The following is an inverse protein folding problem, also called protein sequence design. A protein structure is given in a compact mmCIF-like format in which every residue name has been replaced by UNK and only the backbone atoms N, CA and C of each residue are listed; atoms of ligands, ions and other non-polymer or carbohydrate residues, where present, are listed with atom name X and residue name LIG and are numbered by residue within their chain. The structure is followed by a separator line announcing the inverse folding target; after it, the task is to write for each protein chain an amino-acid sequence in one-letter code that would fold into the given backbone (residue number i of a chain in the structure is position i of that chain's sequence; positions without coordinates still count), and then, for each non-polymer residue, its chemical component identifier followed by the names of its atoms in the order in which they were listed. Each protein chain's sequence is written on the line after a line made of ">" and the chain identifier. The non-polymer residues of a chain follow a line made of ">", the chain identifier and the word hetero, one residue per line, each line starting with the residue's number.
data_IF_467737588887
#
_entry.id   IF_467737588887
#
_cell.length_a   1.000
_cell.length_b   1.000
_cell.length_c   1.000
_cell.angle_alpha   90.00
_cell.angle_beta   90.00
_cell.angle_gamma   90.00
#
_symmetry.space_group_name_H-M   'P 1'
#
loop_
_entity.id
_entity.type
_entity.pdbx_description
1 polymer ?
#
# COMPACT_ATOMS: atom_id res chain seq x y z
N UNK A 1 -23.23 -23.19 -13.15
CA UNK A 1 -21.93 -23.26 -11.72
C UNK A 1 -23.00 -23.96 -10.88
N UNK A 2 -22.57 -25.05 -10.49
CA UNK A 2 -23.71 -25.88 -9.53
C UNK A 2 -23.45 -24.89 -8.07
N UNK A 3 -24.32 -25.21 -6.98
CA UNK A 3 -24.50 -24.42 -6.03
C UNK A 3 -23.47 -24.91 -5.05
N UNK A 4 -22.80 -26.10 -5.28
CA UNK A 4 -21.67 -26.06 -4.43
C UNK A 4 -19.87 -25.65 -5.06
N UNK A 5 -20.45 -25.83 -6.43
CA UNK A 5 -19.05 -24.56 -6.94
C UNK A 5 -19.02 -23.14 -6.60
N UNK A 6 -20.32 -22.66 -6.33
CA UNK A 6 -20.17 -21.12 -6.11
C UNK A 6 -19.61 -20.97 -4.43
N UNK A 7 -19.74 -21.83 -3.15
CA UNK A 7 -19.43 -22.26 -2.22
C UNK A 7 -17.79 -22.51 -2.20
N UNK A 8 -17.13 -23.02 -2.88
CA UNK A 8 -16.08 -23.04 -3.06
C UNK A 8 -15.37 -21.60 -3.98
N UNK A 9 -16.21 -21.21 -4.92
CA UNK A 9 -15.63 -19.90 -5.54
C UNK A 9 -15.76 -18.96 -4.51
N UNK A 10 -16.78 -18.97 -3.01
CA UNK A 10 -16.61 -17.94 -2.24
C UNK A 10 -15.28 -18.39 -1.26
N UNK A 11 -14.90 -19.27 -0.79
CA UNK A 11 -13.90 -19.83 -0.07
C UNK A 11 -12.86 -19.32 -0.93
N UNK A 12 -12.75 -19.48 -1.94
CA UNK A 12 -11.13 -19.35 -2.37
C UNK A 12 -11.25 -17.25 -2.31
N UNK A 13 -12.22 -16.71 -2.63
CA UNK A 13 -11.94 -15.37 -2.56
C UNK A 13 -11.66 -14.64 -1.70
N UNK A 14 -12.71 -15.73 -0.05
CA UNK A 14 -12.11 -15.26 1.69
C UNK A 14 -10.78 -15.13 1.42
N UNK A 15 -10.18 -16.54 0.79
CA UNK A 15 -8.43 -17.03 1.08
C UNK A 15 -7.98 -15.81 0.51
N UNK A 16 -8.24 -15.58 -1.12
CA UNK A 16 -7.43 -13.99 -1.78
C UNK A 16 -7.53 -12.99 -0.38
N UNK A 17 -8.73 -12.79 -0.25
CA UNK A 17 -9.00 -11.39 0.67
C UNK A 17 -7.77 -11.20 2.12
N UNK A 18 -8.16 -12.44 2.68
CA UNK A 18 -7.23 -12.77 4.22
C UNK A 18 -5.63 -12.92 3.53
N UNK A 19 -5.35 -13.19 1.95
CA UNK A 19 -4.02 -12.82 1.73
C UNK A 19 -3.53 -11.17 1.40
N UNK A 20 -4.08 -10.58 0.68
CA UNK A 20 -4.46 -9.58 0.94
C UNK A 20 -4.28 -8.62 1.72
N UNK A 21 -5.14 -8.69 3.00
CA UNK A 21 -4.68 -8.47 4.10
C UNK A 21 -3.48 -8.64 4.94
N UNK A 22 -2.91 -9.63 4.65
CA UNK A 22 -1.44 -9.94 4.97
C UNK A 22 -0.23 -9.27 4.49
N UNK A 23 -0.51 -9.11 2.78
CA UNK A 23 0.18 -8.28 2.18
C UNK A 23 0.44 -6.90 2.21
N UNK A 24 -1.16 -6.54 2.87
CA UNK A 24 -1.19 -5.19 3.04
C UNK A 24 -0.44 -4.56 4.51
N UNK A 25 -0.60 -5.17 5.58
CA UNK A 25 0.60 -5.26 6.30
C UNK A 25 1.61 -5.28 6.30
N UNK A 26 2.25 -5.95 5.71
CA UNK A 26 3.66 -5.83 5.44
C UNK A 26 4.05 -4.65 4.36
N UNK A 27 3.43 -4.54 3.81
CA UNK A 27 3.80 -3.16 2.68
C UNK A 27 3.21 -2.15 3.53
N UNK A 28 2.71 -1.67 4.58
CA UNK A 28 2.69 -0.68 5.54
C UNK A 28 3.77 -0.75 6.40
N UNK A 29 4.39 -1.71 6.48
CA UNK A 29 5.45 -1.49 7.45
C UNK A 29 6.51 -1.26 6.78
N UNK A 30 6.57 -1.53 5.63
CA UNK A 30 7.81 -1.40 4.81
C UNK A 30 8.09 0.06 3.76
N UNK A 31 6.18 0.63 3.82
CA UNK A 31 6.54 1.90 3.88
C UNK A 31 6.57 2.73 5.22
N UNK A 32 6.32 2.78 6.43
CA UNK A 32 6.43 3.21 7.73
C UNK A 32 8.14 3.39 7.60
N UNK A 33 8.70 2.13 7.32
CA UNK A 33 10.05 2.12 7.24
C UNK A 33 11.06 3.23 6.28
N UNK A 34 10.72 3.18 5.24
CA UNK A 34 11.03 3.85 3.85
C UNK A 34 10.65 5.42 4.50
N UNK A 35 9.29 5.76 4.67
CA UNK A 35 9.17 7.17 5.44
C UNK A 35 9.98 7.55 6.53
N UNK A 36 9.95 6.72 7.57
CA UNK A 36 11.18 7.31 8.81
C UNK A 36 12.19 7.22 8.00
N UNK A 37 13.41 6.18 7.57
CA UNK A 37 14.37 6.70 6.90
C UNK A 37 14.85 7.89 5.76
N UNK A 38 13.88 7.92 5.08
CA UNK A 38 13.77 9.47 3.88
C UNK A 38 13.66 10.64 4.80
N UNK A 39 13.21 10.45 6.00
CA UNK A 39 12.76 11.86 7.39
C UNK A 39 14.02 11.96 7.65
N UNK A 40 14.94 10.90 8.40
CA UNK A 40 16.12 10.91 9.32
C UNK A 40 17.34 11.39 8.49
N UNK A 41 17.15 11.11 6.91
CA UNK A 41 18.24 11.26 6.09
C UNK A 41 18.14 12.86 5.35
N UNK A 42 17.44 13.05 5.38
CA UNK A 42 16.29 14.54 4.53
C UNK A 42 16.96 15.87 6.12
N UNK A 43 16.39 15.15 7.16
CA UNK A 43 16.67 16.20 8.39
C UNK A 43 18.14 15.98 8.42
N UNK A 44 19.00 15.23 8.64
CA UNK A 44 21.22 15.48 8.95
C UNK A 44 21.13 16.53 7.58
N UNK A 45 20.66 16.21 6.19
CA UNK A 45 21.46 17.05 4.88
C UNK A 45 20.75 18.72 4.94
N UNK A 46 19.48 18.96 5.71
CA UNK A 46 19.01 20.43 5.86
C UNK A 46 19.84 20.57 7.20
N UNK A 47 19.93 19.85 8.28
CA UNK A 47 21.04 20.49 9.29
C UNK A 47 22.24 20.44 9.21
N UNK A 48 23.07 19.85 7.72
CA UNK A 48 24.46 20.31 7.52
C UNK A 48 24.19 21.49 6.66
N UNK A 49 23.31 21.69 5.13
CA UNK A 49 23.73 22.68 4.89
C UNK A 49 22.78 23.95 5.63
N UNK A 50 22.67 23.83 6.74
CA UNK A 50 22.10 25.25 7.52
C UNK A 50 23.55 25.49 7.87
N UNK A 51 24.37 25.12 8.64
CA UNK A 51 25.62 24.67 9.23
C UNK A 51 26.60 25.44 8.01
N UNK A 52 26.10 25.14 6.96
CA UNK A 52 27.05 25.96 5.29
C UNK A 52 26.49 26.94 5.17
N UNK A 53 25.55 27.58 5.80
CA UNK A 53 25.08 28.69 5.58
C UNK A 53 24.12 28.76 4.02
N UNK A 54 23.74 27.74 3.50
CA UNK A 54 23.11 27.85 2.61
C UNK A 54 21.34 28.66 2.65
N UNK A 55 21.39 29.24 2.04
CA UNK A 55 20.15 30.16 2.04
C UNK A 55 18.86 29.11 2.40
N UNK A 56 17.71 29.34 3.33
CA UNK A 56 16.80 28.74 3.68
C UNK A 56 16.28 28.19 2.32
N UNK A 57 15.28 28.97 1.74
CA UNK A 57 14.55 29.47 0.35
C UNK A 57 15.30 27.65 -0.55
N UNK A 58 16.65 27.52 -0.22
CA UNK A 58 17.32 26.65 -1.64
C UNK A 58 17.25 25.53 -0.73
N UNK A 59 17.45 25.48 0.70
CA UNK A 59 17.44 24.10 0.99
C UNK A 59 16.56 22.65 0.36
N UNK A 60 15.35 23.03 0.36
CA UNK A 60 14.48 22.70 -0.09
C UNK A 60 13.95 21.60 -1.26
N UNK A 61 14.96 22.43 -2.12
CA UNK A 61 15.00 22.00 -3.59
C UNK A 61 16.60 21.53 -3.64
N UNK A 62 17.36 21.37 -3.19
CA UNK A 62 18.56 20.97 -2.79
C UNK A 62 18.50 20.04 -2.27
N UNK A 63 17.84 19.64 -1.30
CA UNK A 63 17.35 17.88 -0.95
C UNK A 63 16.07 17.07 -1.62
N UNK A 64 15.40 17.71 -2.24
CA UNK A 64 14.85 16.87 -3.39
C UNK A 64 15.50 16.37 -4.22
N UNK A 65 17.04 17.11 -5.03
CA UNK A 65 17.50 17.16 -6.10
C UNK A 65 18.85 16.37 -5.40
N UNK A 66 19.09 16.20 -4.06
CA UNK A 66 20.23 15.25 -3.33
C UNK A 66 20.11 13.85 -3.71
N UNK A 67 21.28 13.03 -4.14
CA UNK A 67 20.94 11.95 -5.23
C UNK A 67 20.19 11.10 -4.14
N UNK A 68 21.14 11.14 -2.74
CA UNK A 68 20.83 10.33 -1.95
C UNK A 68 19.09 10.01 -1.30
N UNK A 69 18.77 11.50 -1.16
CA UNK A 69 17.98 11.77 -0.59
C UNK A 69 16.41 11.76 -1.94
N UNK A 70 16.69 11.47 -3.04
CA UNK A 70 15.77 11.61 -4.27
C UNK A 70 15.77 10.12 -4.12
N UNK A 71 16.44 9.21 -4.08
CA UNK A 71 16.91 7.91 -4.42
C UNK A 71 15.43 7.32 -2.63
N UNK A 72 16.04 7.80 -1.50
CA UNK A 72 15.55 7.21 -0.38
C UNK A 72 13.40 7.71 -0.48
N UNK A 73 13.52 8.67 -0.92
CA UNK A 73 12.08 9.62 -1.88
C UNK A 73 11.25 8.43 -2.62
N UNK A 74 12.26 7.91 -3.25
CA UNK A 74 11.76 7.22 -4.82
C UNK A 74 11.25 6.08 -3.96
N UNK A 75 11.94 5.45 -2.94
CA UNK A 75 11.32 4.03 -2.53
C UNK A 75 10.47 4.45 -1.31
N UNK A 76 10.56 5.12 -0.94
CA UNK A 76 9.25 5.73 -0.04
C UNK A 76 7.70 5.78 -0.96
N UNK A 77 8.06 6.76 -2.16
CA UNK A 77 6.78 6.57 -2.76
C UNK A 77 6.46 5.48 -3.62
N UNK A 78 7.47 4.56 -4.03
CA UNK A 78 6.77 3.19 -4.35
C UNK A 78 6.29 2.00 -3.41
N UNK A 79 6.88 2.27 -2.14
CA UNK A 79 6.17 1.63 -1.04
C UNK A 79 4.69 1.41 -1.04
N UNK A 80 5.04 3.16 -0.75
CA UNK A 80 3.54 4.02 -1.14
C UNK A 80 2.03 3.30 -1.83
N UNK A 81 2.38 3.03 -2.75
CA UNK A 81 1.80 2.77 -3.83
C UNK A 81 1.72 1.62 -4.10
N UNK A 82 2.63 0.62 -3.35
CA UNK A 82 2.31 -0.71 -3.40
C UNK A 82 1.26 -1.13 -2.18
N UNK A 83 1.51 -0.23 -0.98
CA UNK A 83 0.35 -0.32 -0.08
C UNK A 83 -1.33 0.71 -0.71
N UNK A 84 -1.02 1.20 -1.12
CA UNK A 84 -2.58 1.42 -1.57
C UNK A 84 -3.28 0.64 -2.42
N UNK A 85 -2.53 0.18 -3.36
CA UNK A 85 -2.40 -1.29 -3.95
C UNK A 85 -3.08 -2.31 -3.38
N UNK A 86 -2.52 -2.39 -2.40
CA UNK A 86 -2.84 -3.67 -1.37
C UNK A 86 -4.49 -3.30 -1.11
N UNK A 87 -4.31 -2.36 -0.58
CA UNK A 87 -5.72 -1.91 0.42
C UNK A 87 -6.63 -1.79 -0.48
N UNK A 88 -6.33 -1.51 -2.05
CA UNK A 88 -7.36 -1.62 -3.29
C UNK A 88 -7.80 -2.93 -3.40
N UNK A 89 -7.09 -4.33 -3.73
CA UNK A 89 -6.94 -5.22 -3.42
C UNK A 89 -8.27 -6.00 -2.74
N UNK A 90 -7.84 -5.53 -1.44
CA UNK A 90 -9.18 -5.95 -0.03
C UNK A 90 -10.46 -5.33 -0.23
N UNK A 91 -10.25 -4.39 -0.97
CA UNK A 91 -11.63 -3.54 -1.63
C UNK A 91 -12.39 -4.38 -2.81
N UNK A 92 -11.38 -5.04 -3.47
CA UNK A 92 -12.24 -5.79 -5.23
C UNK A 92 -12.57 -7.09 -4.43
N UNK A 93 -11.89 -7.57 -3.62
CA UNK A 93 -11.93 -9.06 -3.10
C UNK A 93 -13.41 -8.72 -2.45
N UNK A 94 -13.70 -7.71 -0.90
CA UNK A 94 -14.63 -7.46 -0.66
C UNK A 94 -15.96 -7.43 -1.20
N UNK A 95 -15.84 -6.60 -2.65
CA UNK A 95 -17.01 -6.47 -3.37
C UNK A 95 -17.23 -7.62 -3.94
N UNK A 96 -16.01 -8.70 -4.06
CA UNK A 96 -16.27 -10.18 -5.07
C UNK A 96 -17.16 -11.27 -4.28
N UNK A 97 -16.47 -11.15 -3.13
CA UNK A 97 -17.25 -11.82 -2.08
C UNK A 97 -18.53 -11.82 -2.08
N UNK A 98 -19.16 -10.70 -1.46
CA UNK A 98 -20.57 -10.28 -1.72
C UNK A 98 -21.48 -10.59 -2.54
N UNK A 99 -21.06 -10.24 -4.26
CA UNK A 99 -21.47 -10.99 -5.61
C UNK A 99 -22.05 -12.08 -4.83
N UNK A 100 -20.55 -12.90 -5.02
CA UNK A 100 -20.98 -14.41 -4.84
C UNK A 100 -21.75 -14.86 -3.70
N UNK A 101 -21.76 -14.23 -2.70
CA UNK A 101 -22.59 -14.40 -1.29
C UNK A 101 -24.29 -13.72 -2.02
N UNK A 102 -24.39 -12.65 -2.43
CA UNK A 102 -26.02 -12.23 -3.43
C UNK A 102 -26.02 -13.30 -4.44
N UNK A 103 -25.20 -14.08 -5.10
CA UNK A 103 -25.41 -15.24 -6.71
C UNK A 103 -26.32 -16.87 -5.36
N UNK A 104 -25.19 -17.15 -4.62
CA UNK A 104 -25.97 -18.21 -3.61
C UNK A 104 -26.99 -18.02 -2.91
N UNK A 105 -27.18 -16.96 -2.41
CA UNK A 105 -28.57 -16.44 -1.64
C UNK A 105 -29.59 -16.55 -3.23
N UNK A 106 -29.67 -16.06 -4.08
CA UNK A 106 -30.97 -16.34 -5.50
C UNK A 106 -30.96 -17.53 -5.62
N UNK A 107 -30.07 -18.50 -5.58
CA UNK A 107 -29.88 -19.95 -6.12
C UNK A 107 -30.63 -20.92 -4.76
N UNK A 108 -30.25 -20.35 -3.92
CA UNK A 108 -31.06 -21.18 -2.53
C UNK A 108 -32.80 -21.01 -2.50
N UNK A 109 -32.92 -19.24 -3.01
CA UNK A 109 -34.09 -18.68 -2.77
C UNK A 109 -35.34 -19.55 -4.55
N UNK A 110 -33.94 -19.24 -5.14
CA UNK A 110 -35.15 -20.19 -6.25
C UNK A 110 -35.38 -21.78 -6.10
N UNK A 111 -34.41 -22.35 -5.31
CA UNK A 111 -34.79 -23.98 -5.34
C UNK A 111 -35.87 -24.37 -4.35
#
# INVERSE_FOLDING_TARGET
>A
MESFELIQYLQNKRRELSHALSESKKRGIALADAERQYKKEKAKFIAKARIEKVAVTLIGDLAKGHPEISELRHKRDVAKVLYWNAQEAINVYKLECRLVEAQIKREWEDA
#
